data_IF_606364657026
#
_entry.id   IF_606364657026
#
_cell.length_a   1.000
_cell.length_b   1.000
_cell.length_c   1.000
_cell.angle_alpha   90.00
_cell.angle_beta   90.00
_cell.angle_gamma   90.00
#
_symmetry.space_group_name_H-M   'P 1'
#
loop_
_entity.id
_entity.type
_entity.pdbx_description
1 polymer ?
#
# COMPACT_ATOMS: atom_id res chain seq x y z
N UNK A 1 -13.53 -8.65 1.52
CA UNK A 1 -14.24 -7.74 0.60
C UNK A 1 -14.54 -6.29 1.40
N UNK A 2 -13.46 -5.86 2.22
CA UNK A 2 -13.40 -4.88 3.15
C UNK A 2 -13.68 -3.46 2.14
N UNK A 3 -14.43 -2.25 2.74
CA UNK A 3 -14.54 -1.32 2.07
C UNK A 3 -13.10 -1.01 1.56
N UNK A 4 -12.52 -0.51 0.82
CA UNK A 4 -11.52 -0.26 0.05
C UNK A 4 -12.16 1.94 0.25
N UNK A 5 -11.25 2.22 1.15
CA UNK A 5 -12.23 3.59 1.38
C UNK A 5 -11.24 4.49 0.15
N UNK A 6 -11.99 5.14 -1.02
CA UNK A 6 -11.48 5.69 -1.43
C UNK A 6 -10.51 6.88 -1.42
N UNK A 7 -10.04 7.11 0.21
CA UNK A 7 -9.12 7.92 1.03
C UNK A 7 -7.93 6.42 0.90
N UNK A 8 -7.90 5.38 1.33
CA UNK A 8 -7.09 4.34 1.23
C UNK A 8 -6.42 4.37 0.34
N UNK A 9 -6.99 4.19 -0.90
CA UNK A 9 -6.90 4.06 -2.86
C UNK A 9 -5.50 5.67 -2.96
N UNK A 10 -6.45 6.66 -3.15
CA UNK A 10 -5.34 8.18 -2.91
C UNK A 10 -4.37 7.59 -2.24
N UNK A 11 -4.27 7.34 -0.90
CA UNK A 11 -2.44 7.41 -0.08
C UNK A 11 -2.06 6.40 -0.41
N UNK A 12 -2.48 5.39 -1.21
CA UNK A 12 -1.51 3.84 -1.62
C UNK A 12 -0.62 4.67 -2.68
N UNK A 13 -1.41 5.49 -3.58
CA UNK A 13 -0.93 6.37 -4.65
C UNK A 13 -0.05 7.12 -4.59
N UNK A 14 0.10 8.20 -3.18
CA UNK A 14 0.44 9.14 -3.18
C UNK A 14 1.96 8.72 -1.79
N UNK A 15 1.31 8.10 -1.25
CA UNK A 15 2.64 7.12 -0.25
C UNK A 15 1.82 5.79 -0.10
N UNK A 16 2.45 4.49 -0.95
CA UNK A 16 2.14 3.65 -1.07
C UNK A 16 2.21 2.60 0.49
N UNK A 17 3.19 3.30 1.09
CA UNK A 17 3.37 2.83 2.86
C UNK A 17 1.89 2.60 3.26
N UNK A 18 1.76 3.97 3.15
CA UNK A 18 0.78 4.97 4.39
C UNK A 18 -0.90 3.88 4.14
N UNK A 19 -1.41 4.18 2.69
CA UNK A 19 -2.55 3.10 2.44
C UNK A 19 -2.08 1.67 2.70
N UNK A 20 -1.27 1.03 2.33
CA UNK A 20 -0.94 -0.31 2.91
C UNK A 20 -1.16 -0.50 4.28
N UNK A 21 -0.62 0.22 5.33
CA UNK A 21 -0.30 0.43 6.54
C UNK A 21 -2.09 0.69 7.41
N UNK A 22 -3.01 1.92 7.03
CA UNK A 22 -4.07 1.75 7.28
C UNK A 22 -5.16 0.82 7.27
N UNK A 23 -5.23 0.06 6.51
CA UNK A 23 -5.25 -1.58 5.49
C UNK A 23 -4.81 -2.75 6.66
N UNK A 24 -3.49 -2.87 6.69
CA UNK A 24 -3.11 -4.31 7.20
C UNK A 24 -2.51 -3.76 8.56
N UNK A 25 -2.01 -2.61 8.87
CA UNK A 25 -1.29 -2.16 9.92
C UNK A 25 0.08 -1.81 9.94
N UNK A 26 0.97 -2.24 11.38
CA UNK A 26 2.37 -2.72 10.76
C UNK A 26 2.91 -3.95 10.60
N UNK A 27 2.16 -4.83 9.40
CA UNK A 27 2.37 -6.21 9.12
C UNK A 27 3.65 -6.17 8.39
N UNK A 28 4.04 -7.27 7.57
CA UNK A 28 4.70 -7.88 6.46
C UNK A 28 4.64 -6.93 5.26
N UNK A 29 3.45 -6.96 5.19
CA UNK A 29 2.42 -5.69 3.83
C UNK A 29 3.30 -4.69 3.81
N UNK A 30 3.40 -3.88 5.12
CA UNK A 30 4.01 -2.51 5.20
C UNK A 30 5.33 -2.63 4.76
N UNK A 31 6.30 -3.58 5.53
CA UNK A 31 7.67 -3.93 5.22
C UNK A 31 8.23 -3.75 4.01
N UNK A 32 7.22 -4.49 2.91
CA UNK A 32 7.47 -4.95 1.85
C UNK A 32 7.57 -4.09 0.95
N UNK A 33 5.87 -3.12 0.61
CA UNK A 33 5.88 -2.09 0.40
C UNK A 33 7.37 -1.01 0.66
N UNK A 34 6.99 -0.29 1.70
CA UNK A 34 8.13 0.30 2.29
C UNK A 34 9.77 0.42 1.33
N UNK A 35 9.99 -1.27 0.91
CA UNK A 35 11.45 -1.73 0.80
C UNK A 35 11.28 -1.24 -0.65
N UNK A 36 9.77 -1.94 -1.50
CA UNK A 36 9.62 -1.80 -2.69
C UNK A 36 9.73 -0.36 -3.08
N UNK A 37 9.19 0.47 -2.10
CA UNK A 37 9.00 1.82 -2.50
C UNK A 37 10.52 2.68 -2.51
N UNK A 38 11.24 1.90 -1.59
CA UNK A 38 12.54 2.74 -1.72
C UNK A 38 13.50 2.22 -2.99
N UNK A 39 12.91 0.95 -3.37
CA UNK A 39 13.95 0.50 -4.38
C UNK A 39 13.25 0.94 -6.06
N UNK A 40 11.89 1.43 -5.44
CA UNK A 40 11.32 2.53 -6.98
C UNK A 40 10.00 2.34 -6.36
N UNK A 41 9.86 3.74 -6.81
CA UNK A 41 8.27 4.27 -6.32
C UNK A 41 6.89 3.56 -6.90
N UNK A 42 7.46 3.50 -8.08
CA UNK A 42 6.64 2.58 -9.40
C UNK A 42 6.51 0.99 -8.61
N UNK A 43 7.75 -0.11 -8.12
CA UNK A 43 6.96 -1.08 -7.58
C UNK A 43 5.97 -1.30 -6.51
N UNK A 44 6.37 -0.17 -5.84
CA UNK A 44 5.74 -0.06 -4.11
C UNK A 44 4.25 -0.01 -4.84
N UNK A 45 3.85 1.42 -5.76
CA UNK A 45 2.70 1.34 -5.89
C UNK A 45 1.44 0.08 -6.12
N UNK A 46 2.24 -0.82 -7.09
CA UNK A 46 1.81 -2.11 -7.87
C UNK A 46 1.69 -2.81 -6.73
N UNK A 47 2.49 -3.10 -5.81
CA UNK A 47 2.25 -3.75 -4.63
C UNK A 47 1.33 -3.58 -3.64
N UNK A 48 0.98 -1.69 -3.41
CA UNK A 48 0.14 -1.70 -2.73
C UNK A 48 -1.45 -1.75 -3.05
N UNK A 49 -1.33 -1.50 -5.00
CA UNK A 49 -3.03 -1.73 -5.39
C UNK A 49 -3.18 -3.19 -5.21
N UNK A 50 -1.80 -4.29 -5.45
CA UNK A 50 -2.16 -5.60 -5.52
C UNK A 50 -2.71 -6.25 -3.93
N UNK A 51 -2.12 -5.45 -2.83
CA UNK A 51 -2.52 -5.83 -1.81
C UNK A 51 -4.11 -5.55 -1.43
N UNK A 52 -4.12 -3.92 -1.86
CA UNK A 52 -5.33 -3.51 -1.49
C UNK A 52 -6.96 -3.90 -2.04
N UNK A 53 -6.45 -4.78 -3.41
CA UNK A 53 -7.80 -5.00 -4.40
C UNK A 53 -7.96 -6.45 -4.21
N UNK A 54 -6.51 -7.24 -3.94
CA UNK A 54 -6.44 -8.53 -3.94
C UNK A 54 -7.07 -9.16 -2.44
#
# INVERSE_FOLDING_TARGET
MGSETFLEVILAILLPPVGVFLRYGCGVEFWIDLVLTMLGYIPGIIYAIYVLVG
#
